data_IF_155838198490
#
_entry.id   IF_155838198490
#
_cell.length_a   1.000
_cell.length_b   1.000
_cell.length_c   1.000
_cell.angle_alpha   90.00
_cell.angle_beta   90.00
_cell.angle_gamma   90.00
#
_symmetry.space_group_name_H-M   'P 1'
#
loop_
_entity.id
_entity.type
_entity.pdbx_description
1 polymer ?
#
# COMPACT_ATOMS: atom_id res chain seq x y z
N UNK A 1 -14.21 0.52 -12.97
CA UNK A 1 -14.53 1.55 -12.26
C UNK A 1 -13.77 2.91 -11.66
N UNK A 2 -13.67 3.63 -11.51
CA UNK A 2 -12.71 4.46 -11.37
C UNK A 2 -12.84 5.17 -9.86
N UNK A 3 -12.28 5.06 -9.23
CA UNK A 3 -12.05 6.35 -7.50
C UNK A 3 -11.54 7.18 -7.38
N UNK A 4 -12.03 8.57 -7.20
CA UNK A 4 -11.34 9.53 -7.19
C UNK A 4 -11.04 10.31 -5.60
N UNK A 5 -9.56 10.78 -5.34
CA UNK A 5 -10.20 11.71 -4.22
C UNK A 5 -9.70 13.08 -4.65
N UNK A 6 -10.31 14.24 -4.35
CA UNK A 6 -10.37 15.44 -4.64
C UNK A 6 -9.90 16.45 -2.83
N UNK A 7 -9.29 16.55 -2.37
CA UNK A 7 -9.07 17.25 -1.63
C UNK A 7 -8.30 18.78 -2.08
N UNK A 8 -9.38 20.23 -1.38
CA UNK A 8 -8.86 21.43 -1.97
C UNK A 8 -8.17 21.77 -0.95
N UNK A 9 -7.73 23.13 -0.79
CA UNK A 9 -6.47 24.33 0.20
C UNK A 9 -5.61 23.42 0.38
N UNK A 10 -4.81 21.97 -0.25
CA UNK A 10 -3.92 21.30 -0.19
C UNK A 10 -2.61 22.42 -0.55
N UNK A 11 -1.18 22.72 0.05
CA UNK A 11 -0.77 22.97 -0.70
C UNK A 11 0.65 21.79 -0.65
N UNK A 12 1.64 22.17 -1.71
CA UNK A 12 2.24 21.12 -2.30
C UNK A 12 3.27 20.47 -1.43
N UNK A 13 3.76 21.93 -0.21
CA UNK A 13 4.63 21.51 0.57
C UNK A 13 4.01 20.36 1.74
N UNK A 14 2.68 19.96 1.59
CA UNK A 14 1.96 19.07 2.45
C UNK A 14 2.02 17.93 2.07
N UNK A 15 2.65 17.88 0.41
CA UNK A 15 2.62 16.14 -0.01
C UNK A 15 3.87 15.82 -0.10
N UNK A 16 4.06 14.66 -0.12
CA UNK A 16 5.08 13.90 0.08
C UNK A 16 5.07 12.85 -0.88
N UNK A 17 6.02 12.44 -1.81
CA UNK A 17 5.66 10.79 -2.42
C UNK A 17 6.67 9.82 -1.45
N UNK A 18 6.17 8.60 -1.45
CA UNK A 18 7.23 7.56 -0.69
C UNK A 18 7.20 6.80 -2.00
N UNK A 19 8.54 6.06 -1.92
CA UNK A 19 9.46 5.38 -2.84
C UNK A 19 9.54 4.19 -2.49
N UNK A 20 10.32 3.87 -1.05
CA UNK A 20 10.78 2.81 -0.74
C UNK A 20 11.76 2.18 -1.49
N UNK A 21 13.06 2.80 -2.14
CA UNK A 21 13.79 2.54 -3.38
C UNK A 21 14.84 1.47 -2.94
N UNK A 22 14.53 0.90 -1.70
CA UNK A 22 15.58 -0.58 -0.96
C UNK A 22 14.64 -1.61 -1.65
N UNK A 23 13.70 -1.78 -1.55
CA UNK A 23 12.45 -2.76 -1.90
C UNK A 23 11.54 -2.53 -3.09
N UNK A 24 11.19 -1.36 -3.41
CA UNK A 24 10.45 -1.26 -4.31
C UNK A 24 11.57 0.11 -5.87
N UNK A 25 11.36 -0.47 -6.99
CA UNK A 25 12.10 -0.19 -8.21
C UNK A 25 10.74 1.36 -8.46
N UNK A 26 11.41 2.31 -9.14
CA UNK A 26 10.73 3.34 -9.27
C UNK A 26 9.68 3.04 -10.23
N UNK A 27 8.62 3.63 -10.61
CA UNK A 27 7.18 3.47 -11.55
C UNK A 27 7.71 3.78 -12.99
N UNK A 28 8.88 4.76 -12.85
CA UNK A 28 8.71 4.89 -14.27
C UNK A 28 9.89 4.61 -15.13
N UNK A 29 10.37 3.44 -14.56
CA UNK A 29 12.01 2.55 -14.87
C UNK A 29 10.86 1.12 -15.56
N UNK A 30 9.25 1.33 -15.43
CA UNK A 30 8.26 0.27 -16.66
C UNK A 30 7.78 0.60 -17.40
N UNK A 31 7.59 2.18 -17.69
CA UNK A 31 6.77 2.61 -18.05
C UNK A 31 5.64 2.91 -17.87
N UNK A 32 5.06 3.15 -16.41
CA UNK A 32 4.15 4.06 -15.93
C UNK A 32 4.14 4.99 -15.12
N UNK A 33 3.14 5.39 -15.14
CA UNK A 33 2.60 7.02 -14.08
C UNK A 33 1.31 6.63 -13.03
N UNK A 34 2.60 6.32 -11.86
CA UNK A 34 1.42 6.21 -10.40
C UNK A 34 2.40 6.49 -9.39
N UNK A 35 2.09 6.75 -8.04
CA UNK A 35 3.21 7.31 -6.88
C UNK A 35 3.22 5.34 -6.83
N UNK A 36 3.73 5.51 -5.68
CA UNK A 36 3.97 4.36 -4.85
C UNK A 36 3.10 4.23 -3.34
N UNK A 37 3.37 5.73 -3.03
CA UNK A 37 2.49 5.71 -1.99
C UNK A 37 2.30 7.70 -1.84
N UNK A 38 1.86 8.15 -0.84
CA UNK A 38 1.63 9.51 -0.87
C UNK A 38 1.42 9.64 0.28
N UNK A 39 1.87 10.72 1.09
CA UNK A 39 1.30 11.24 2.42
C UNK A 39 0.94 13.11 2.16
N UNK A 40 0.19 13.06 3.13
CA UNK A 40 -0.67 14.35 3.27
C UNK A 40 -0.65 14.93 4.27
N UNK A 41 0.29 16.06 5.02
CA UNK A 41 0.17 16.48 6.48
C UNK A 41 -0.74 17.61 6.55
N UNK A 42 -1.55 17.32 7.38
CA UNK A 42 -2.46 18.10 8.37
C UNK A 42 -1.93 18.62 9.49
N UNK A 43 -2.62 20.08 10.42
CA UNK A 43 -2.38 20.30 10.99
C UNK A 43 -2.41 19.34 12.53
N UNK A 44 -2.99 18.87 12.44
CA UNK A 44 -3.09 17.33 13.25
C UNK A 44 -3.05 16.38 13.19
N UNK A 45 -2.91 15.80 11.97
CA UNK A 45 -2.46 14.57 11.15
C UNK A 45 -1.90 14.18 9.57
N UNK A 46 -1.31 13.59 10.00
CA UNK A 46 -0.69 13.02 8.58
C UNK A 46 -1.55 11.61 8.18
N UNK A 47 -2.05 12.21 6.64
CA UNK A 47 -2.78 10.76 5.76
C UNK A 47 -1.86 10.60 4.96
N UNK A 48 -1.77 8.77 5.09
CA UNK A 48 -0.51 8.09 4.20
C UNK A 48 -1.00 7.14 3.17
N UNK A 49 -1.30 7.40 2.16
CA UNK A 49 -1.94 6.67 1.06
C UNK A 49 -1.17 5.91 0.22
N UNK A 50 -1.41 4.49 0.24
CA UNK A 50 -0.02 3.62 -0.39
C UNK A 50 -1.09 3.05 -1.21
N UNK A 51 -0.13 2.58 -2.40
CA UNK A 51 -1.03 2.57 -3.84
C UNK A 51 -0.55 0.77 -3.63
N UNK A 52 -1.56 0.31 -5.15
CA UNK A 52 -1.34 -1.03 -4.97
C UNK A 52 -0.06 -1.66 -4.94
N UNK A 53 0.41 -2.44 -4.20
CA UNK A 53 2.12 -2.81 -4.14
C UNK A 53 2.04 -4.52 -4.15
N UNK A 54 2.67 -4.99 -4.78
CA UNK A 54 2.76 -6.63 -4.84
C UNK A 54 4.50 -7.28 -4.38
N UNK A 55 4.31 -8.49 -4.68
CA UNK A 55 5.78 -9.39 -4.39
C UNK A 55 7.07 -8.67 -5.19
N UNK A 56 7.41 -7.95 -5.18
CA UNK A 56 8.57 -7.60 -5.78
C UNK A 56 9.71 -6.98 -5.01
N UNK A 57 11.16 -7.19 -6.06
CA UNK A 57 12.51 -6.55 -5.27
C UNK A 57 12.37 -4.90 -6.11
N UNK A 58 13.67 -4.18 -5.80
CA UNK A 58 13.52 -3.33 -6.01
C UNK A 58 14.36 -3.16 -7.41
N UNK A 59 14.39 -4.40 -8.37
CA UNK A 59 14.91 -4.34 -9.63
C UNK A 59 13.27 -4.36 -10.26
N UNK A 60 11.98 -4.46 -9.95
CA UNK A 60 11.08 -4.71 -10.47
C UNK A 60 10.67 -6.39 -10.61
N UNK A 61 11.65 -6.98 -10.04
CA UNK A 61 11.70 -8.64 -10.47
C UNK A 61 10.12 -9.45 -9.71
N UNK A 62 9.58 -10.11 -10.61
CA UNK A 62 8.45 -10.75 -9.25
C UNK A 62 9.41 -11.81 -8.40
N UNK A 63 9.17 -11.68 -7.00
CA UNK A 63 9.46 -12.48 -6.08
C UNK A 63 8.07 -13.19 -6.03
N UNK A 64 8.89 -14.57 -5.28
CA UNK A 64 8.01 -15.98 -4.94
C UNK A 64 7.11 -16.49 -6.67
N UNK A 65 7.02 -16.60 -7.48
CA UNK A 65 6.08 -16.77 -8.38
C UNK A 65 5.98 -18.15 -7.92
N UNK A 66 4.38 -18.09 -8.20
CA UNK A 66 3.44 -19.22 -7.93
C UNK A 66 3.18 -19.58 -6.29
N UNK A 67 3.93 -19.32 -5.61
CA UNK A 67 3.20 -18.75 -4.08
C UNK A 67 3.07 -17.95 -3.06
N UNK A 68 1.56 -18.34 -2.86
CA UNK A 68 0.50 -17.22 -2.24
C UNK A 68 1.34 -16.77 -1.20
N UNK A 69 1.29 -17.55 -0.46
CA UNK A 69 1.96 -17.58 0.90
C UNK A 69 3.27 -16.33 1.22
N UNK A 70 4.09 -16.53 0.30
CA UNK A 70 5.55 -16.04 0.57
C UNK A 70 5.38 -14.51 -0.92
N UNK A 71 4.57 -14.52 -1.83
CA UNK A 71 4.15 -13.34 -2.45
C UNK A 71 3.25 -12.40 -1.09
N UNK A 72 2.79 -13.02 -0.06
CA UNK A 72 1.90 -12.15 0.80
C UNK A 72 2.87 -11.69 1.64
N UNK A 73 3.97 -12.06 2.20
CA UNK A 73 4.82 -11.53 2.88
C UNK A 73 6.09 -10.90 2.17
N UNK A 74 6.21 -10.71 1.47
CA UNK A 74 6.93 -10.10 0.53
C UNK A 74 6.05 -8.79 0.42
N UNK A 75 4.76 -8.52 0.13
CA UNK A 75 4.20 -7.96 -0.34
C UNK A 75 4.17 -7.01 1.10
N UNK A 76 3.86 -7.60 2.16
CA UNK A 76 3.83 -6.96 3.08
C UNK A 76 5.44 -6.16 3.42
N UNK A 77 6.20 -7.10 3.45
CA UNK A 77 7.13 -5.88 3.69
C UNK A 77 7.40 -5.06 2.85
N UNK A 78 7.54 -4.73 1.85
CA UNK A 78 7.49 -3.53 0.76
C UNK A 78 6.12 -2.25 1.13
N UNK A 79 4.93 -2.96 1.58
CA UNK A 79 4.49 -2.08 2.18
C UNK A 79 4.90 -1.57 3.85
N UNK A 80 5.40 -2.11 4.20
CA UNK A 80 5.97 -1.84 5.59
C UNK A 80 6.84 -0.86 5.76
N UNK A 81 7.30 -1.32 4.43
CA UNK A 81 8.78 0.00 4.14
C UNK A 81 8.23 1.44 3.54
N UNK A 82 7.22 0.86 2.78
CA UNK A 82 6.40 2.27 2.38
C UNK A 82 6.05 3.55 3.45
N UNK A 83 5.37 2.44 4.21
CA UNK A 83 4.91 2.90 5.74
C UNK A 83 6.07 4.40 6.17
N UNK A 84 7.02 3.19 6.25
CA UNK A 84 8.38 3.70 7.83
C UNK A 84 8.90 5.04 6.70
N UNK A 85 8.97 5.30 5.51
CA UNK A 85 9.15 6.39 4.99
C UNK A 85 8.21 7.66 5.04
N UNK A 86 6.78 7.32 5.71
CA UNK A 86 6.06 8.45 6.50
C UNK A 86 6.02 7.97 7.96
N UNK A 87 6.65 7.78 8.92
CA UNK A 87 6.51 7.78 10.21
C UNK A 87 5.35 7.03 10.59
N UNK A 88 4.79 5.83 9.70
CA UNK A 88 3.74 5.05 10.26
C UNK A 88 4.35 3.71 10.25
N UNK A 89 3.70 3.09 10.54
CA UNK A 89 3.35 1.69 11.01
C UNK A 89 1.99 0.83 10.53
N UNK A 90 1.96 -0.54 10.64
CA UNK A 90 0.84 -0.98 10.55
C UNK A 90 -0.31 -0.72 11.46
N UNK A 91 0.31 -0.68 12.76
CA UNK A 91 -0.55 -0.02 14.05
C UNK A 91 -1.54 1.24 13.05
N UNK A 92 -1.02 2.01 12.67
CA UNK A 92 -1.64 3.41 12.09
C UNK A 92 -2.54 3.43 10.54
N UNK A 93 -2.79 2.27 10.33
CA UNK A 93 -3.67 1.74 8.99
C UNK A 93 -5.22 1.41 9.52
N UNK A 94 -5.51 2.59 8.79
CA UNK A 94 -7.35 2.61 9.06
C UNK A 94 -8.25 1.72 8.62
N UNK A 95 -7.44 0.93 7.40
CA UNK A 95 -7.87 0.08 6.05
C UNK A 95 -7.13 -0.41 5.19
N UNK A 96 -7.96 -1.96 4.63
CA UNK A 96 -6.46 -2.43 3.93
C UNK A 96 -7.71 -3.45 2.71
N UNK A 97 -7.79 -2.76 1.44
CA UNK A 97 -7.67 -3.64 0.36
C UNK A 97 -6.42 -4.79 -0.47
N UNK A 98 -7.06 -5.57 -0.63
CA UNK A 98 -6.62 -6.61 -1.08
C UNK A 98 -6.80 -7.22 -2.80
N UNK A 99 -6.45 -7.29 -3.34
CA UNK A 99 -6.85 -7.51 -4.48
C UNK A 99 -6.19 -9.12 -4.71
N UNK A 100 -6.58 -10.10 -4.97
CA UNK A 100 -6.53 -11.51 -5.00
C UNK A 100 -6.65 -11.84 -6.40
N UNK A 101 -5.76 -12.43 -7.18
CA UNK A 101 -5.95 -12.76 -8.81
C UNK A 101 -6.71 -14.35 -8.59
N UNK A 102 -6.22 -15.22 -7.62
CA UNK A 102 -7.23 -16.78 -7.97
C UNK A 102 -8.16 -16.27 -6.42
N UNK A 103 -9.60 -16.64 -6.89
CA UNK A 103 -10.35 -17.46 -5.98
C UNK A 103 -9.93 -18.47 -5.01
N UNK A 104 -9.37 -19.45 -5.37
CA UNK A 104 -8.67 -20.35 -4.78
C UNK A 104 -7.90 -20.43 -4.05
N UNK A 105 -7.01 -18.76 -3.56
CA UNK A 105 -6.42 -18.60 -3.07
C UNK A 105 -6.89 -17.82 -1.55
N UNK A 106 -8.15 -17.41 -1.54
CA UNK A 106 -8.97 -16.76 -0.64
C UNK A 106 -9.10 -16.86 0.97
N UNK A 107 -8.79 -18.34 0.86
CA UNK A 107 -9.26 -19.48 2.56
C UNK A 107 -7.44 -18.85 2.70
N UNK A 108 -6.88 -19.33 2.77
CA UNK A 108 -5.44 -19.10 2.56
C UNK A 108 -4.43 -17.62 2.99
N UNK A 109 -5.14 -16.47 2.65
CA UNK A 109 -4.66 -15.29 2.37
C UNK A 109 -6.27 -14.54 3.22
N UNK A 110 -7.00 -15.04 3.45
CA UNK A 110 -7.95 -14.60 4.81
C UNK A 110 -7.09 -15.07 5.57
N UNK A 111 -7.08 -16.01 6.54
CA UNK A 111 -6.34 -16.69 7.30
C UNK A 111 -5.10 -15.93 7.65
N UNK A 112 -4.30 -15.47 6.35
CA UNK A 112 -2.80 -14.73 7.07
C UNK A 112 -3.82 -13.34 7.59
N UNK A 113 -4.30 -12.46 6.90
CA UNK A 113 -4.81 -11.36 7.64
C UNK A 113 -5.59 -11.24 8.62
N UNK A 114 -6.43 -12.25 8.78
CA UNK A 114 -6.56 -12.04 10.24
C UNK A 114 -6.00 -12.69 11.02
N UNK A 115 -4.89 -13.30 11.25
CA UNK A 115 -3.75 -13.33 11.82
C UNK A 115 -2.84 -12.19 12.36
N UNK A 116 -2.24 -11.81 11.26
CA UNK A 116 -1.74 -10.49 11.53
C UNK A 116 -2.47 -9.51 11.31
N UNK A 117 -3.75 -9.28 11.28
CA UNK A 117 -4.32 -7.75 11.51
C UNK A 117 -5.72 -8.26 12.05
N UNK A 118 -5.90 -8.95 13.07
CA UNK A 118 -7.62 -8.89 13.88
C UNK A 118 -8.19 -8.04 14.52
N UNK A 119 -7.80 -6.73 14.21
CA UNK A 119 -8.52 -5.73 14.65
C UNK A 119 -9.38 -4.39 13.41
N UNK A 120 -8.16 -5.20 12.35
CA UNK A 120 -8.01 -4.04 11.00
C UNK A 120 -8.88 -4.31 10.14
N UNK A 121 -10.14 -3.20 9.23
CA UNK A 121 -11.33 -3.45 8.30
C UNK A 121 -9.83 -4.07 6.92
N UNK A 122 -9.39 -5.05 6.59
CA UNK A 122 -9.75 -5.50 5.46
C UNK A 122 -10.88 -6.14 4.59
N UNK A 123 -10.65 -5.55 2.97
CA UNK A 123 -11.66 -6.46 2.25
C UNK A 123 -10.36 -7.33 1.39
N UNK A 124 -11.19 -8.26 1.24
CA UNK A 124 -10.32 -9.21 -0.01
C UNK A 124 -11.29 -9.10 -1.43
N UNK A 125 -10.66 -8.46 -2.30
CA UNK A 125 -11.73 -8.31 -3.85
C UNK A 125 -11.06 -9.82 -4.88
N UNK A 126 -11.58 -9.81 -5.27
CA UNK A 126 -10.98 -11.05 -6.35
C UNK A 126 -10.85 -9.91 -7.81
N UNK A 127 -10.00 -9.58 -8.36
CA UNK A 127 -9.79 -8.75 -9.07
C UNK A 127 -8.53 -9.41 -9.82
N UNK A 128 -7.78 -8.88 -11.80
CA UNK A 128 -6.72 -9.27 -12.49
C UNK A 128 -5.91 -8.41 -11.63
N UNK A 129 -4.62 -8.55 -11.48
CA UNK A 129 -4.01 -7.73 -10.80
C UNK A 129 -3.04 -7.32 -11.93
N UNK A 130 -2.49 -6.82 -12.16
CA UNK A 130 -1.48 -5.72 -13.76
C UNK A 130 -0.77 -6.92 -13.87
N UNK A 131 -0.06 -8.14 -13.40
CA UNK A 131 0.61 -8.83 -14.12
C UNK A 131 0.38 -10.00 -13.35
N UNK A 132 0.85 -10.88 -14.83
CA UNK A 132 0.39 -12.01 -14.88
C UNK A 132 1.03 -13.36 -13.44
N UNK A 133 2.17 -12.83 -13.24
CA UNK A 133 2.99 -13.46 -11.82
C UNK A 133 2.51 -13.61 -10.71
N UNK A 134 1.80 -11.96 -10.58
CA UNK A 134 1.46 -11.58 -9.24
C UNK A 134 0.51 -12.01 -8.56
N UNK A 135 -0.05 -12.90 -7.82
CA UNK A 135 -1.23 -13.39 -7.04
C UNK A 135 -1.88 -12.68 -6.05
N UNK A 136 -1.27 -11.79 -5.49
CA UNK A 136 -1.82 -10.78 -4.77
C UNK A 136 -1.21 -9.45 -4.79
N UNK A 137 -2.36 -7.88 -4.78
CA UNK A 137 -2.01 -6.97 -4.46
C UNK A 137 -2.58 -6.36 -3.24
N UNK A 138 -1.96 -5.29 -2.62
CA UNK A 138 -2.11 -4.69 -1.77
C UNK A 138 -2.23 -3.12 -1.77
N UNK A 139 -3.53 -2.59 -1.49
CA UNK A 139 -3.95 -1.15 -0.90
C UNK A 139 -3.78 -0.79 0.43
N UNK A 140 -3.47 0.44 1.31
CA UNK A 140 -3.88 0.97 2.73
C UNK A 140 -4.16 2.14 3.19
N UNK A 141 -4.53 2.62 3.60
CA UNK A 141 -4.66 3.98 4.28
C UNK A 141 -3.96 4.03 5.76
N UNK A 142 -3.14 4.90 6.17
CA UNK A 142 -2.95 5.24 7.54
C UNK A 142 -3.10 6.36 7.96
N UNK A 143 -3.15 6.81 9.22
CA UNK A 143 -3.34 8.15 10.06
C UNK A 143 -2.16 8.20 11.07
N UNK A 144 -1.62 8.63 10.43
CA UNK A 144 -0.73 9.17 12.27
C UNK A 144 -0.92 10.49 12.71
N UNK A 145 -1.31 10.47 14.03
CA UNK A 145 -0.91 11.94 14.64
C UNK A 145 0.33 12.56 14.31
N UNK A 146 -0.08 13.59 14.62
CA UNK A 146 0.99 15.03 13.42
C UNK A 146 0.90 16.14 14.66
N UNK A 147 1.83 17.26 14.21
CA UNK A 147 1.67 18.79 14.99
C UNK A 147 2.04 19.02 13.99
N UNK A 148 1.31 19.90 13.25
CA UNK A 148 2.19 20.88 12.29
C UNK A 148 1.92 21.93 12.29
N UNK A 149 1.75 23.31 11.15
CA UNK A 149 1.65 24.28 11.75
C UNK A 149 0.64 24.80 10.23
N UNK A 150 0.15 23.61 10.02
CA UNK A 150 -0.76 23.28 8.63
C UNK A 150 -2.18 23.37 9.19
N UNK A 151 -3.48 24.23 8.78
CA UNK A 151 -4.31 24.23 9.54
C UNK A 151 -5.68 22.67 9.30
N UNK A 152 -6.32 22.38 10.70
CA UNK A 152 -6.82 20.82 10.62
C UNK A 152 -7.86 20.87 9.84
N UNK A 153 -8.11 20.05 8.48
CA UNK A 153 -9.29 19.96 7.57
C UNK A 153 -9.97 18.65 8.12
#
# INVERSE_FOLDING_TARGET
LLDNYAISGIRSEQIKHLYAASHLNRTSEYGVRFERGTCIDYGDRRHVFISGTASIDNKGNIMYPGDIVRQTYRMWENVEALLAEAECTFEHVAQIIVYLRDTGDYSIVRKLFTERFPKKPVVIVWAPVCRPGWLIEMECMGIVPANNSYEPL
#
